data_IF_105244555530
#
_entry.id   IF_105244555530
#
_cell.length_a   1.000
_cell.length_b   1.000
_cell.length_c   1.000
_cell.angle_alpha   90.00
_cell.angle_beta   90.00
_cell.angle_gamma   90.00
#
_symmetry.space_group_name_H-M   'P 1'
#
loop_
_entity.id
_entity.type
_entity.pdbx_description
1 polymer ?
#
# COMPACT_ATOMS: atom_id res chain seq x y z
N UNK A 1 -16.43 -1.91 10.08
CA UNK A 1 -15.24 -1.46 10.19
C UNK A 1 -14.49 -3.15 10.24
N UNK A 2 -13.16 -2.83 9.99
CA UNK A 2 -12.55 -4.41 9.30
C UNK A 2 -11.88 -4.65 10.75
N UNK A 3 -11.72 -5.92 11.43
CA UNK A 3 -10.77 -5.74 12.52
C UNK A 3 -9.50 -5.79 12.92
N UNK A 4 -8.85 -5.37 11.54
CA UNK A 4 -7.09 -4.84 11.32
C UNK A 4 -7.61 -3.46 11.95
N UNK A 5 -8.24 -2.71 11.65
CA UNK A 5 -8.36 -0.66 11.83
C UNK A 5 -9.02 -0.61 13.57
N UNK A 6 -8.98 -2.20 14.49
CA UNK A 6 -9.04 -1.62 15.82
C UNK A 6 -7.96 -2.74 16.28
N UNK A 7 -6.74 -2.90 16.46
CA UNK A 7 -5.78 -4.25 16.92
C UNK A 7 -6.04 -4.20 18.10
N UNK A 8 -6.70 -5.27 18.93
CA UNK A 8 -6.12 -5.75 20.49
C UNK A 8 -5.06 -5.85 21.18
N UNK A 9 -3.75 -6.21 19.97
CA UNK A 9 -2.80 -6.03 20.36
C UNK A 9 -1.49 -5.39 19.81
N UNK A 10 -1.00 -4.94 20.22
CA UNK A 10 0.24 -3.98 19.33
C UNK A 10 1.68 -4.20 20.33
N UNK A 11 2.35 -4.54 18.95
CA UNK A 11 4.04 -4.75 19.61
C UNK A 11 4.86 -3.72 18.73
N UNK A 12 6.16 -3.33 20.28
CA UNK A 12 7.12 -2.15 19.82
C UNK A 12 7.98 -2.90 20.17
N UNK A 13 9.18 -2.10 19.73
CA UNK A 13 10.71 -2.15 20.43
C UNK A 13 10.04 -1.73 22.02
N UNK A 14 11.50 -1.84 22.28
CA UNK A 14 11.72 -1.13 23.98
C UNK A 14 11.80 0.44 24.04
N UNK A 15 11.62 1.60 23.29
CA UNK A 15 11.61 3.28 23.28
C UNK A 15 10.63 3.10 24.16
N UNK A 16 11.15 4.26 25.15
CA UNK A 16 9.84 4.36 26.06
C UNK A 16 8.83 5.69 25.15
N UNK A 17 9.19 5.92 24.36
CA UNK A 17 7.70 6.85 23.56
C UNK A 17 6.50 6.19 23.09
N UNK A 18 6.98 5.02 22.92
CA UNK A 18 5.69 4.24 22.72
C UNK A 18 4.39 4.21 23.91
N UNK A 19 5.10 3.63 24.94
CA UNK A 19 4.11 3.68 26.20
C UNK A 19 3.10 4.99 26.34
N UNK A 20 3.90 6.11 26.42
CA UNK A 20 3.11 7.39 26.24
C UNK A 20 2.20 7.20 25.46
N UNK A 21 2.84 7.46 24.09
CA UNK A 21 1.69 7.44 23.08
C UNK A 21 0.77 6.83 23.20
N UNK A 22 0.79 5.50 23.57
CA UNK A 22 -0.37 4.47 23.51
C UNK A 22 -1.56 4.90 24.52
N UNK A 23 -1.20 5.40 25.76
CA UNK A 23 -1.62 5.87 26.45
C UNK A 23 -2.92 7.26 26.44
N UNK A 24 -2.02 8.21 25.60
CA UNK A 24 -2.53 9.17 25.41
C UNK A 24 -3.89 8.72 24.19
N UNK A 25 -3.35 7.68 23.22
CA UNK A 25 -4.35 7.20 21.97
C UNK A 25 -5.24 6.82 22.70
N UNK A 26 -4.92 5.85 23.90
CA UNK A 26 -6.03 5.68 24.61
C UNK A 26 -7.24 6.33 25.43
N UNK A 27 -6.79 7.30 25.85
CA UNK A 27 -7.58 8.60 26.39
C UNK A 27 -8.01 9.39 25.34
N UNK A 28 -7.59 9.57 24.48
CA UNK A 28 -7.90 10.05 22.79
C UNK A 28 -9.44 9.45 22.14
N UNK A 29 -9.53 8.38 22.64
CA UNK A 29 -10.64 7.24 22.28
C UNK A 29 -10.39 6.79 21.20
N UNK A 30 -8.82 6.87 20.54
CA UNK A 30 -8.34 6.59 19.06
C UNK A 30 -8.26 4.57 18.96
N UNK A 31 -7.39 4.29 20.04
CA UNK A 31 -7.14 2.98 20.66
C UNK A 31 -8.39 2.22 21.59
N UNK A 32 -8.36 1.10 21.10
CA UNK A 32 -9.32 0.52 22.35
C UNK A 32 -8.56 0.32 23.77
N UNK A 33 -9.67 0.95 24.72
CA UNK A 33 -9.06 0.66 26.24
C UNK A 33 -8.19 -0.88 26.62
N UNK A 34 -8.83 -1.72 26.07
CA UNK A 34 -8.45 -3.23 26.50
C UNK A 34 -7.04 -3.71 25.51
N UNK A 35 -6.62 -2.41 24.52
CA UNK A 35 -5.58 -2.74 23.73
C UNK A 35 -4.43 -3.13 24.42
N UNK A 36 -3.97 -4.72 24.25
CA UNK A 36 -2.41 -4.72 25.06
C UNK A 36 -1.31 -4.35 24.24
N UNK A 37 -0.71 -3.61 24.76
CA UNK A 37 1.18 -3.28 24.09
C UNK A 37 1.63 -4.70 25.10
N UNK A 38 3.04 -4.84 23.95
CA UNK A 38 3.90 -6.01 24.42
C UNK A 38 4.60 -5.36 23.70
N UNK A 39 6.11 -5.71 24.47
CA UNK A 39 7.52 -5.20 23.67
C UNK A 39 8.17 -6.70 23.41
N UNK A 40 7.87 -7.42 22.51
CA UNK A 40 8.23 -8.77 22.41
C UNK A 40 9.32 -9.17 21.21
N UNK A 41 10.99 -8.74 21.14
CA UNK A 41 11.88 -8.45 20.74
C UNK A 41 11.98 -9.39 19.35
N UNK A 42 11.45 -10.96 19.39
CA UNK A 42 11.08 -11.51 17.94
C UNK A 42 10.23 -11.29 17.00
N UNK A 43 9.20 -10.52 17.83
CA UNK A 43 7.73 -10.28 17.08
C UNK A 43 8.03 -8.91 16.11
N UNK A 44 9.35 -8.14 16.40
CA UNK A 44 9.62 -7.16 15.38
C UNK A 44 10.45 -7.69 14.44
N UNK A 45 10.76 -9.10 13.98
CA UNK A 45 11.15 -9.21 13.09
C UNK A 45 10.99 -9.42 12.14
N UNK A 46 9.05 -9.32 11.97
CA UNK A 46 8.41 -9.37 10.76
C UNK A 46 8.41 -8.08 10.07
N UNK A 47 8.35 -7.33 10.60
CA UNK A 47 8.80 -5.62 10.29
C UNK A 47 9.76 -5.17 10.16
N UNK A 48 10.81 -5.56 10.87
CA UNK A 48 12.13 -5.50 10.27
C UNK A 48 12.74 -6.50 9.01
N UNK A 49 11.89 -7.57 8.83
CA UNK A 49 12.24 -8.06 7.35
C UNK A 49 11.86 -7.67 5.99
N UNK A 50 10.43 -7.13 6.41
CA UNK A 50 10.06 -6.25 5.12
C UNK A 50 10.81 -4.93 5.26
N UNK A 51 11.31 -4.23 6.23
CA UNK A 51 11.67 -2.79 6.41
C UNK A 51 13.48 -3.17 5.27
N UNK A 52 13.85 -4.64 5.68
CA UNK A 52 15.05 -4.93 5.31
C UNK A 52 15.48 -4.79 3.82
N UNK A 53 14.33 -5.23 2.75
CA UNK A 53 13.87 -5.69 1.66
C UNK A 53 13.40 -4.57 1.02
N UNK A 54 12.60 -3.75 1.65
CA UNK A 54 12.71 -2.24 1.07
C UNK A 54 13.92 -1.09 1.29
N UNK A 55 15.15 -1.36 2.14
CA UNK A 55 16.49 -0.63 2.31
C UNK A 55 17.10 -1.22 1.10
N UNK A 56 16.94 -3.05 1.26
CA UNK A 56 18.01 -3.20 0.16
C UNK A 56 17.34 -2.65 -1.41
N UNK A 57 16.37 -1.86 -2.16
CA UNK A 57 16.01 -1.20 -3.16
C UNK A 57 16.73 -0.17 -3.10
N UNK A 58 16.32 0.80 -2.33
CA UNK A 58 17.03 2.07 -1.55
C UNK A 58 18.32 2.66 -1.40
N UNK A 59 19.04 1.66 -1.16
CA UNK A 59 20.81 1.88 -0.88
C UNK A 59 21.09 2.27 -1.50
N UNK A 60 21.17 1.22 -2.90
CA UNK A 60 22.07 1.95 -4.03
C UNK A 60 21.70 3.20 -4.77
N UNK A 61 21.04 3.22 -5.01
CA UNK A 61 20.80 4.48 -5.17
C UNK A 61 20.50 5.65 -4.38
N UNK A 62 21.35 5.55 -3.27
CA UNK A 62 21.81 6.61 -2.44
C UNK A 62 20.57 7.39 -2.04
N UNK A 63 19.29 6.77 -1.64
CA UNK A 63 18.20 6.85 -0.54
C UNK A 63 17.78 8.44 -1.65
N UNK A 64 16.48 9.02 -0.87
CA UNK A 64 15.75 9.70 -1.16
C UNK A 64 15.89 10.99 -1.50
N UNK A 65 16.25 11.94 -1.70
CA UNK A 65 16.66 13.38 -2.12
C UNK A 65 15.88 14.46 -1.88
N UNK A 66 14.49 14.05 -1.77
CA UNK A 66 13.27 14.86 -1.67
C UNK A 66 12.15 13.88 -0.99
N UNK A 67 11.01 14.51 -0.49
CA UNK A 67 10.04 14.16 -0.06
C UNK A 67 9.41 13.67 -0.80
N UNK A 68 9.23 14.43 -2.08
CA UNK A 68 8.10 14.46 -3.30
C UNK A 68 8.48 13.15 -3.81
N UNK A 69 10.06 12.75 -4.25
CA UNK A 69 10.70 11.48 -4.70
C UNK A 69 10.43 10.20 -3.96
N UNK A 70 10.60 10.70 -2.33
CA UNK A 70 10.27 9.64 -1.67
C UNK A 70 8.79 8.70 -1.96
N UNK A 71 7.88 9.93 -1.44
CA UNK A 71 6.38 9.18 -1.85
C UNK A 71 6.44 8.78 -3.35
N UNK A 72 6.70 9.16 -4.47
CA UNK A 72 6.34 8.35 -5.44
C UNK A 72 7.50 6.85 -5.59
N UNK A 73 8.26 6.90 -4.78
CA UNK A 73 9.10 5.76 -5.16
C UNK A 73 8.66 4.54 -4.54
N UNK A 74 7.94 5.26 -2.87
CA UNK A 74 7.28 4.40 -2.20
C UNK A 74 6.04 3.91 -2.78
N UNK A 75 5.38 4.83 -3.17
CA UNK A 75 4.13 4.40 -3.63
C UNK A 75 4.60 3.30 -4.83
N UNK A 76 5.43 3.61 -6.13
CA UNK A 76 5.81 2.66 -6.87
C UNK A 76 5.97 1.14 -6.39
N UNK A 77 6.58 0.81 -5.57
CA UNK A 77 7.26 -0.14 -4.89
C UNK A 77 6.12 -0.99 -4.32
N UNK A 78 4.55 -0.45 -3.64
CA UNK A 78 3.42 -0.49 -3.33
C UNK A 78 2.83 -1.39 -4.30
N UNK A 79 2.73 -0.70 -5.78
CA UNK A 79 1.61 -1.27 -6.85
C UNK A 79 2.72 -2.18 -7.49
N UNK A 80 3.92 -2.16 -7.37
CA UNK A 80 4.89 -3.10 -7.78
C UNK A 80 4.64 -4.50 -7.45
N UNK A 81 4.32 -4.53 -5.66
CA UNK A 81 4.29 -5.71 -4.88
C UNK A 81 3.00 -6.09 -4.74
N UNK A 82 1.65 -5.49 -5.13
CA UNK A 82 0.26 -5.51 -5.44
C UNK A 82 0.01 -6.41 -6.46
N UNK A 83 0.60 -5.72 -7.89
CA UNK A 83 1.09 -6.84 -8.92
C UNK A 83 1.21 -8.22 -8.69
N UNK A 84 2.69 -8.15 -8.36
CA UNK A 84 3.08 -9.13 -7.99
C UNK A 84 2.59 -10.52 -7.21
N UNK A 85 2.32 -9.81 -5.78
CA UNK A 85 0.91 -10.43 -5.16
C UNK A 85 -0.44 -10.80 -5.79
N UNK A 86 -0.80 -10.46 -7.19
CA UNK A 86 -2.02 -10.99 -8.16
C UNK A 86 -3.36 -9.81 -7.12
N UNK A 87 -3.06 -9.10 -6.22
CA UNK A 87 -3.87 -8.20 -5.58
C UNK A 87 -4.67 -6.86 -6.28
N UNK A 88 -3.76 -6.56 -7.71
CA UNK A 88 -4.34 -5.64 -8.33
C UNK A 88 -5.17 -6.12 -9.36
N UNK A 89 -5.10 -7.74 -9.58
CA UNK A 89 -5.78 -8.10 -10.72
C UNK A 89 -7.15 -8.03 -10.91
N UNK A 90 -7.86 -7.53 -9.74
CA UNK A 90 -9.10 -6.77 -9.80
C UNK A 90 -9.40 -5.37 -10.45
N UNK A 91 -8.27 -4.71 -10.63
CA UNK A 91 -8.17 -3.64 -11.51
C UNK A 91 -7.50 -3.30 -12.35
N UNK A 92 -7.59 -4.80 -12.96
CA UNK A 92 -7.29 -5.35 -14.78
C UNK A 92 -8.18 -5.45 -15.74
N UNK A 93 -9.08 -4.53 -15.91
CA UNK A 93 -9.84 -4.33 -17.31
C UNK A 93 -10.00 -5.23 -18.05
N UNK A 94 -8.75 -5.07 -18.52
CA UNK A 94 -8.73 -6.02 -20.27
C UNK A 94 -7.81 -7.53 -19.58
N UNK A 95 -7.70 -8.00 -18.48
CA UNK A 95 -6.84 -9.20 -18.36
C UNK A 95 -5.28 -9.87 -18.81
N UNK A 96 -4.62 -8.10 -19.48
CA UNK A 96 -3.69 -8.28 -20.34
C UNK A 96 -2.67 -7.40 -19.75
N UNK A 97 -1.15 -6.94 -20.15
CA UNK A 97 -0.12 -6.65 -19.45
C UNK A 97 -0.42 -4.87 -20.22
N UNK A 98 -1.30 -4.60 -20.90
CA UNK A 98 -1.94 -3.20 -20.96
C UNK A 98 -2.46 -2.54 -19.98
N UNK A 99 -3.65 -3.39 -19.59
CA UNK A 99 -4.01 -3.37 -18.01
C UNK A 99 -3.75 -3.44 -16.82
N UNK A 100 -2.41 -4.19 -16.61
CA UNK A 100 -1.29 -3.87 -15.83
C UNK A 100 -0.65 -2.24 -15.99
N UNK A 101 -0.37 -2.49 -17.30
CA UNK A 101 0.39 -0.90 -17.46
C UNK A 101 -0.42 0.34 -16.89
N UNK A 102 -1.84 0.41 -17.11
CA UNK A 102 -3.55 1.15 -16.83
C UNK A 102 -3.17 1.20 -15.47
N UNK A 103 -2.79 -0.06 -14.79
CA UNK A 103 -3.09 0.59 -13.03
C UNK A 103 -1.93 0.93 -12.72
N UNK A 104 -0.78 0.55 -13.02
CA UNK A 104 0.49 2.00 -12.72
C UNK A 104 0.40 3.14 -12.98
N UNK A 105 -0.32 3.42 -13.93
CA UNK A 105 -0.84 4.77 -14.82
C UNK A 105 -1.41 5.73 -13.74
N UNK A 106 -2.81 4.90 -13.46
CA UNK A 106 -3.87 5.02 -12.54
C UNK A 106 -3.52 5.29 -10.96
N UNK A 107 -2.55 4.91 -10.70
CA UNK A 107 -1.88 4.90 -9.74
C UNK A 107 -1.00 6.24 -9.37
N UNK A 108 -0.31 6.68 -10.92
CA UNK A 108 0.55 7.64 -10.73
C UNK A 108 -0.27 9.01 -11.32
N UNK A 109 -1.72 9.13 -11.42
CA UNK A 109 -2.60 9.95 -11.94
C UNK A 109 -2.00 10.40 -13.68
N UNK A 110 -1.34 9.78 -14.42
CA UNK A 110 -0.74 9.81 -15.81
C UNK A 110 -1.46 9.38 -16.72
N UNK A 111 -2.11 8.54 -16.58
CA UNK A 111 -3.61 7.39 -17.25
C UNK A 111 -4.83 7.79 -17.19
N UNK A 112 -5.49 7.40 -18.61
CA UNK A 112 -7.02 7.53 -18.22
C UNK A 112 -7.56 6.87 -16.82
N UNK A 113 -8.91 7.40 -16.80
CA UNK A 113 -9.61 6.82 -15.43
C UNK A 113 -9.88 5.52 -16.03
N UNK A 114 -10.48 5.03 -15.04
CA UNK A 114 -11.20 3.57 -14.93
C UNK A 114 -12.53 3.45 -16.08
N UNK A 115 -13.25 4.77 -15.92
CA UNK A 115 -14.92 5.32 -16.76
C UNK A 115 -14.42 5.49 -17.94
N UNK A 116 -13.49 6.24 -18.43
CA UNK A 116 -12.35 6.68 -19.80
C UNK A 116 -12.67 4.91 -20.31
N UNK A 117 -11.70 4.47 -20.08
CA UNK A 117 -11.36 3.48 -20.38
C UNK A 117 -12.48 2.11 -20.40
N UNK A 118 -13.60 1.75 -19.77
CA UNK A 118 -14.87 1.07 -20.09
C UNK A 118 -15.47 2.07 -21.07
N UNK A 119 -15.63 3.09 -21.42
CA UNK A 119 -16.19 3.46 -22.52
C UNK A 119 -16.00 3.57 -23.52
N UNK A 120 -14.33 4.01 -23.91
CA UNK A 120 -13.99 3.00 -25.06
C UNK A 120 -13.67 1.60 -25.36
N UNK A 121 -13.43 0.85 -24.28
CA UNK A 121 -14.18 -0.81 -24.62
C UNK A 121 -15.17 -0.75 -25.44
N UNK A 122 -16.36 0.02 -24.81
CA UNK A 122 -17.54 -0.35 -25.13
C UNK A 122 -17.76 0.23 -26.58
N UNK A 123 -17.09 1.07 -26.79
CA UNK A 123 -17.24 2.15 -28.15
C UNK A 123 -16.59 1.02 -29.43
N UNK A 124 -15.66 0.37 -29.13
CA UNK A 124 -15.20 -0.63 -29.84
C UNK A 124 -15.87 -1.81 -30.33
N UNK A 125 -16.55 -2.49 -28.97
CA UNK A 125 -16.97 -3.45 -29.03
C UNK A 125 -18.95 -3.41 -29.81
N UNK A 126 -19.10 -2.28 -29.83
CA UNK A 126 -20.12 -1.50 -30.61
C UNK A 126 -19.96 -1.79 -31.99
N UNK A 127 -19.00 -1.02 -32.53
CA UNK A 127 -18.86 -0.70 -33.67
C UNK A 127 -17.75 -1.99 -34.24
N UNK A 128 -17.32 -3.02 -33.29
CA UNK A 128 -17.45 -4.50 -34.17
C UNK A 128 -18.19 -5.53 -34.39
N UNK A 129 -19.50 -4.39 -33.48
CA UNK A 129 -20.89 -5.09 -33.69
C UNK A 129 -21.42 -5.01 -34.60
N UNK A 130 -21.49 -3.28 -35.21
CA UNK A 130 -22.45 -3.30 -35.90
C UNK A 130 -21.18 -2.95 -37.85
N UNK A 131 -20.36 -3.18 -37.66
CA UNK A 131 -19.28 -3.40 -39.23
C UNK A 131 -19.61 -4.80 -38.93
#
# INVERSE_FOLDING_TARGET
>A
MKDWEKPTVINTDKAPTYGIAISELKADGKCPKELVHRQVKYLNNVVEADHGKLKQLIKPVRGFKTLKTAYATIKGFEVMRALRKGQAAIFNLTDDIRGEARIVERAFGIGPSVLTEVVAMLEQNLDAKFA
#
